data_IF_644389216284
#
_entry.id   IF_644389216284
#
_cell.length_a   1.000
_cell.length_b   1.000
_cell.length_c   1.000
_cell.angle_alpha   90.00
_cell.angle_beta   90.00
_cell.angle_gamma   90.00
#
_symmetry.space_group_name_H-M   'P 1'
#
loop_
_entity.id
_entity.type
_entity.pdbx_description
1 polymer ?
#
# COMPACT_ATOMS: atom_id res chain seq x y z
N UNK A 1 -9.40 20.65 -1.95
CA UNK A 1 -8.93 19.08 -1.83
C UNK A 1 -7.39 18.86 -2.54
N UNK A 2 -7.08 17.98 -1.37
CA UNK A 2 -5.52 18.23 -2.44
C UNK A 2 -4.92 16.70 -2.91
N UNK A 3 -5.96 15.57 -2.69
CA UNK A 3 -6.36 14.44 -3.35
C UNK A 3 -7.84 14.30 -4.16
N UNK A 4 -7.37 13.49 -5.35
CA UNK A 4 -8.48 13.33 -6.06
C UNK A 4 -9.11 11.84 -5.69
N UNK A 5 -10.53 11.39 -6.01
CA UNK A 5 -11.20 10.09 -5.28
C UNK A 5 -10.14 9.08 -5.94
N UNK A 6 -8.80 9.00 -7.11
CA UNK A 6 -7.77 7.87 -7.67
C UNK A 6 -7.10 7.95 -6.74
N UNK A 7 -6.92 9.14 -6.10
CA UNK A 7 -5.83 8.95 -4.85
C UNK A 7 -6.37 8.50 -3.62
N UNK A 8 -7.45 8.99 -3.79
CA UNK A 8 -7.93 8.42 -2.19
C UNK A 8 -8.18 6.49 -1.57
N UNK A 9 -9.08 6.36 -3.30
CA UNK A 9 -9.10 4.81 -3.46
C UNK A 9 -8.00 3.57 -3.45
N UNK A 10 -6.96 4.29 -3.85
CA UNK A 10 -5.26 3.99 -3.79
C UNK A 10 -4.47 4.11 -2.33
N UNK A 11 -4.60 5.12 -1.93
CA UNK A 11 -4.41 5.19 -0.04
C UNK A 11 -4.95 4.41 0.65
N UNK A 12 -6.52 3.99 0.34
CA UNK A 12 -7.43 3.08 1.08
C UNK A 12 -6.70 1.24 0.86
N UNK A 13 -6.33 1.41 -0.06
CA UNK A 13 -6.28 -0.40 -0.66
C UNK A 13 -4.83 -0.17 0.27
N UNK A 14 -4.08 0.80 -0.15
CA UNK A 14 -2.82 0.87 0.87
C UNK A 14 -2.32 0.47 2.35
N UNK A 15 -3.48 1.20 2.76
CA UNK A 15 -3.56 0.96 4.55
C UNK A 15 -4.31 -0.36 4.52
N UNK A 16 -5.15 -1.05 3.99
CA UNK A 16 -5.72 -1.86 4.09
C UNK A 16 -4.85 -3.30 3.96
N UNK A 17 -3.87 -3.29 2.81
CA UNK A 17 -3.31 -4.14 2.44
C UNK A 17 -1.63 -4.38 3.71
N UNK A 18 -1.17 -2.92 4.01
CA UNK A 18 -0.51 -2.94 5.26
C UNK A 18 -0.63 -3.10 6.43
N UNK A 19 -2.25 -3.62 6.72
CA UNK A 19 -2.57 -4.01 7.98
C UNK A 19 -2.84 -5.41 7.74
N UNK A 20 -2.84 -6.14 6.96
CA UNK A 20 -3.27 -7.74 6.76
C UNK A 20 -3.10 -8.05 7.86
N UNK A 21 -1.78 -7.75 8.78
CA UNK A 21 -1.54 -8.96 10.09
C UNK A 21 -2.41 -9.22 11.21
N UNK A 22 -2.85 -7.23 11.37
CA UNK A 22 -3.97 -7.48 12.59
C UNK A 22 -4.94 -7.49 11.68
N UNK A 23 -5.73 -7.45 10.99
CA UNK A 23 -7.37 -7.77 10.83
C UNK A 23 -7.50 -8.83 10.00
N UNK A 24 -8.38 -9.77 10.14
CA UNK A 24 -8.71 -10.89 9.46
C UNK A 24 -9.32 -10.79 8.33
N UNK A 25 -10.29 -9.33 7.72
CA UNK A 25 -10.65 -8.78 6.68
C UNK A 25 -10.32 -7.72 6.15
N UNK A 26 -8.78 -7.77 6.19
CA UNK A 26 -8.18 -6.38 5.88
C UNK A 26 -8.25 -5.77 4.57
N UNK A 27 -8.23 -6.41 2.91
CA UNK A 27 -9.07 -5.50 2.18
C UNK A 27 -10.05 -6.45 1.40
N UNK A 28 -11.40 -5.71 2.14
CA UNK A 28 -12.94 -6.10 2.15
C UNK A 28 -13.06 -5.90 0.83
N UNK A 29 -14.44 -6.94 0.03
CA UNK A 29 -14.40 -6.35 -1.72
C UNK A 29 -14.77 -5.03 -2.07
N UNK A 30 -15.53 -3.89 -1.46
CA UNK A 30 -15.82 -2.68 -1.40
C UNK A 30 -14.55 -1.79 -1.44
N UNK A 31 -13.22 -2.05 -0.84
CA UNK A 31 -11.91 -1.45 -0.82
C UNK A 31 -11.52 -2.01 -2.25
N UNK A 32 -11.57 -3.31 -2.53
CA UNK A 32 -10.80 -3.45 -3.93
C UNK A 32 -11.50 -3.12 -5.23
N UNK A 33 -13.28 -2.95 -5.10
CA UNK A 33 -13.88 -2.28 -5.81
C UNK A 33 -14.00 -1.40 -6.63
N UNK A 34 -14.08 -0.17 -4.56
CA UNK A 34 -13.58 1.27 -5.55
C UNK A 34 -12.18 1.18 -6.37
N UNK A 35 -11.20 1.19 -5.41
CA UNK A 35 -9.71 1.27 -6.29
C UNK A 35 -9.90 0.53 -7.71
N UNK A 36 -10.44 -0.75 -8.19
CA UNK A 36 -11.31 -1.14 -9.43
C UNK A 36 -12.40 -0.16 -10.38
N UNK A 37 -12.65 0.46 -9.94
CA UNK A 37 -13.07 1.42 -10.47
C UNK A 37 -12.44 2.65 -10.93
N UNK A 38 -11.19 3.04 -10.87
CA UNK A 38 -10.21 3.89 -11.06
C UNK A 38 -9.14 3.29 -11.71
N UNK A 39 -8.33 2.17 -11.60
CA UNK A 39 -7.55 1.70 -11.94
C UNK A 39 -8.09 0.35 -12.92
N UNK A 40 -7.20 0.17 -14.26
CA UNK A 40 -7.49 -0.79 -15.00
C UNK A 40 -6.93 -2.20 -14.14
N UNK A 41 -6.76 -3.03 -14.94
CA UNK A 41 -6.64 -4.52 -14.14
C UNK A 41 -4.62 -4.13 -13.93
N UNK A 42 -4.20 -3.93 -15.28
CA UNK A 42 -2.73 -3.28 -15.11
C UNK A 42 -2.13 -2.62 -14.31
N UNK A 43 -3.01 -1.41 -14.23
CA UNK A 43 -2.28 -0.92 -12.92
C UNK A 43 -2.65 -0.68 -11.16
N UNK A 44 -4.03 -1.42 -11.35
CA UNK A 44 -4.05 -2.40 -10.10
C UNK A 44 -3.25 -3.17 -9.53
N UNK A 45 -2.92 -3.82 -10.61
CA UNK A 45 -1.80 -5.26 -10.43
C UNK A 45 -0.25 -4.46 -9.97
N UNK A 46 0.20 -2.87 -10.46
CA UNK A 46 1.27 -2.50 -10.34
C UNK A 46 1.25 -1.48 -8.86
N UNK A 47 -0.31 -0.98 -8.22
CA UNK A 47 -0.79 -0.59 -7.52
C UNK A 47 -0.48 -1.46 -6.24
N UNK A 48 -0.66 -3.17 -6.20
CA UNK A 48 -0.47 -3.90 -5.46
C UNK A 48 1.05 -4.10 -5.06
N UNK A 49 1.34 -4.65 -6.00
CA UNK A 49 3.25 -4.78 -6.15
C UNK A 49 3.89 -3.79 -5.73
N UNK A 50 3.53 -2.08 -5.76
CA UNK A 50 4.51 -1.31 -5.30
C UNK A 50 3.96 -1.16 -3.74
N UNK A 51 2.78 -1.28 -3.36
CA UNK A 51 2.93 -1.52 -1.47
C UNK A 51 3.16 -2.58 -0.92
N UNK A 52 2.92 -3.79 -1.93
CA UNK A 52 4.19 -5.19 -1.11
C UNK A 52 5.18 -4.86 -1.01
N UNK A 53 6.18 -3.69 -2.02
CA UNK A 53 7.46 -3.78 -2.40
C UNK A 53 7.87 -2.61 -1.05
N UNK A 54 7.18 -1.68 -1.03
CA UNK A 54 7.03 -0.52 0.32
C UNK A 54 7.14 -1.30 1.62
N UNK A 55 6.45 -2.32 1.72
CA UNK A 55 5.79 -3.28 2.62
C UNK A 55 6.95 -4.10 3.39
N UNK A 56 7.58 -4.19 2.52
CA UNK A 56 8.84 -5.34 2.52
C UNK A 56 9.89 -4.87 3.04
N UNK A 57 10.06 -3.48 2.27
CA UNK A 57 11.25 -2.63 3.16
C UNK A 57 11.44 -2.59 4.39
N UNK A 58 9.79 -1.42 4.46
CA UNK A 58 9.50 -1.36 6.01
C UNK A 58 9.82 -2.35 6.88
N UNK A 59 9.57 -3.95 6.74
CA UNK A 59 9.68 -5.29 7.35
C UNK A 59 11.28 -5.19 7.43
N UNK A 60 12.22 -5.73 6.40
CA UNK A 60 13.15 -5.13 6.08
C UNK A 60 14.19 -4.16 6.87
N UNK A 61 13.97 -3.11 7.17
CA UNK A 61 14.48 -1.78 7.82
C UNK A 61 14.22 -1.67 9.07
N UNK A 62 13.03 -1.97 10.06
CA UNK A 62 12.75 -2.13 10.42
C UNK A 62 13.14 -3.49 11.37
N UNK A 63 13.12 -4.52 11.32
CA UNK A 63 14.23 -5.91 11.32
C UNK A 63 15.74 -5.73 11.66
N UNK A 64 15.98 -4.86 10.48
CA UNK A 64 17.95 -4.84 11.13
C UNK A 64 17.96 -3.41 11.40
N UNK A 65 16.95 -2.48 12.15
CA UNK A 65 17.18 -1.40 12.63
C UNK A 65 18.56 -0.20 12.33
N UNK A 66 17.67 -0.42 11.02
CA UNK A 66 18.18 1.10 9.96
C UNK A 66 17.50 2.33 10.14
N UNK A 67 18.35 3.28 10.55
CA UNK A 67 18.30 4.55 10.95
C UNK A 67 17.84 5.24 9.77
N UNK A 68 17.04 6.13 9.15
CA UNK A 68 16.96 7.23 8.15
C UNK A 68 17.60 8.43 8.31
N UNK A 69 18.74 8.62 6.83
CA UNK A 69 19.34 9.33 6.71
C UNK A 69 20.92 8.76 7.41
N UNK A 70 21.34 7.95 7.53
CA UNK A 70 22.32 7.30 8.19
C UNK A 70 23.30 6.84 7.25
N UNK A 71 22.52 6.68 5.97
CA UNK A 71 23.37 6.18 4.03
C UNK A 71 24.00 7.83 4.29
N UNK A 72 25.40 7.15 4.66
CA UNK A 72 26.41 8.59 4.14
C UNK A 72 27.21 7.26 3.16
N UNK A 73 26.69 8.11 1.95
CA UNK A 73 27.52 7.88 0.40
C UNK A 73 29.08 7.99 0.85
#
# INVERSE_FOLDING_TARGET
>A
PYFTDADRSALALAEAVTRLSDRPDAVSDEIWDEAARHFDESSLATLVLSIATVNLWNRLNAATRQVAGAWKG
#
